data_IF_341314774142
#
_entry.id   IF_341314774142
#
_cell.length_a   1.000
_cell.length_b   1.000
_cell.length_c   1.000
_cell.angle_alpha   90.00
_cell.angle_beta   90.00
_cell.angle_gamma   90.00
#
_symmetry.space_group_name_H-M   'P 1'
#
loop_
_entity.id
_entity.type
_entity.pdbx_description
1 polymer ?
#
# COMPACT_ATOMS: atom_id res chain seq x y z
N UNK A 1 -7.93 -67.37 -50.82
CA UNK A 1 -9.56 -66.96 -49.70
C UNK A 1 -8.56 -66.53 -48.67
N UNK A 2 -7.01 -67.06 -48.19
CA UNK A 2 -5.86 -66.73 -47.37
C UNK A 2 -6.61 -64.80 -47.31
N UNK A 3 -5.82 -64.47 -48.46
CA UNK A 3 -4.41 -63.31 -48.27
C UNK A 3 -6.24 -62.22 -48.37
N UNK A 4 -7.31 -62.42 -48.30
CA UNK A 4 -8.42 -61.40 -48.29
C UNK A 4 -9.14 -61.14 -47.08
N UNK A 5 -8.71 -62.20 -46.06
CA UNK A 5 -9.36 -62.22 -45.03
C UNK A 5 -8.05 -61.09 -43.94
N UNK A 6 -6.56 -61.68 -44.23
CA UNK A 6 -5.67 -60.71 -43.63
C UNK A 6 -5.68 -59.31 -44.18
N UNK A 7 -5.72 -58.97 -45.20
CA UNK A 7 -6.32 -57.39 -45.47
C UNK A 7 -7.38 -56.78 -45.03
N UNK A 8 -8.29 -57.35 -44.88
CA UNK A 8 -9.55 -57.14 -43.67
C UNK A 8 -9.29 -56.70 -42.13
N UNK A 9 -8.26 -57.54 -42.08
CA UNK A 9 -7.89 -58.11 -40.55
C UNK A 9 -6.82 -56.77 -40.05
N UNK A 10 -6.20 -56.29 -41.19
CA UNK A 10 -5.37 -55.32 -40.71
C UNK A 10 -5.77 -54.00 -41.20
N UNK A 11 -7.45 -53.90 -42.04
CA UNK A 11 -8.06 -52.44 -42.09
C UNK A 11 -8.83 -52.07 -40.69
N UNK A 12 -9.03 -53.52 -40.29
CA UNK A 12 -9.61 -53.34 -39.05
C UNK A 12 -8.91 -53.12 -37.98
N UNK A 13 -7.82 -53.46 -37.84
CA UNK A 13 -7.24 -52.95 -37.16
C UNK A 13 -6.31 -51.17 -36.89
N UNK A 14 -6.46 -50.87 -38.44
CA UNK A 14 -5.73 -49.38 -38.79
C UNK A 14 -7.14 -48.58 -38.04
N UNK A 15 -8.30 -48.82 -38.51
CA UNK A 15 -9.46 -48.18 -37.96
C UNK A 15 -9.43 -47.96 -36.67
N UNK A 16 -9.38 -49.18 -35.77
CA UNK A 16 -9.81 -49.19 -34.52
C UNK A 16 -8.93 -48.06 -33.75
N UNK A 17 -7.24 -48.66 -34.17
CA UNK A 17 -6.08 -47.78 -33.86
C UNK A 17 -6.25 -45.89 -34.17
N UNK A 18 -7.00 -45.76 -35.05
CA UNK A 18 -7.19 -44.52 -35.61
C UNK A 18 -8.60 -43.91 -34.61
N UNK A 19 -9.51 -44.91 -34.50
CA UNK A 19 -10.53 -44.12 -33.59
C UNK A 19 -10.19 -44.06 -32.00
N UNK A 20 -9.34 -44.59 -31.34
CA UNK A 20 -8.72 -44.50 -30.03
C UNK A 20 -7.51 -43.40 -30.22
N UNK A 21 -6.98 -43.02 -31.09
CA UNK A 21 -5.88 -41.69 -30.82
C UNK A 21 -7.04 -40.99 -31.09
N UNK A 22 -7.93 -40.59 -31.82
CA UNK A 22 -8.38 -39.68 -32.39
C UNK A 22 -9.60 -39.05 -31.18
N UNK A 23 -10.00 -40.40 -30.02
CA UNK A 23 -10.65 -40.12 -29.17
C UNK A 23 -9.80 -39.82 -28.00
N UNK A 24 -8.54 -39.72 -28.03
CA UNK A 24 -7.58 -39.83 -26.82
C UNK A 24 -6.95 -38.06 -27.05
N UNK A 25 -6.52 -37.85 -28.56
CA UNK A 25 -6.82 -36.80 -28.57
C UNK A 25 -7.69 -35.21 -28.91
N UNK A 26 -8.70 -35.92 -28.80
CA UNK A 26 -10.42 -35.13 -28.42
C UNK A 26 -9.95 -35.12 -26.95
N UNK A 27 -10.23 -35.73 -25.75
CA UNK A 27 -9.94 -35.80 -24.53
C UNK A 27 -8.82 -34.92 -24.09
N UNK A 28 -7.75 -35.15 -24.78
CA UNK A 28 -7.05 -34.08 -24.40
C UNK A 28 -7.26 -32.26 -24.75
N UNK A 29 -7.65 -32.25 -25.88
CA UNK A 29 -7.94 -30.71 -25.97
C UNK A 29 -9.51 -30.23 -25.04
N UNK A 30 -10.05 -31.33 -24.63
CA UNK A 30 -11.53 -30.87 -23.60
C UNK A 30 -10.66 -30.77 -22.48
N UNK A 31 -9.41 -31.14 -21.94
CA UNK A 31 -9.16 -31.25 -21.01
C UNK A 31 -8.25 -29.40 -21.02
N UNK A 32 -7.54 -29.50 -22.32
CA UNK A 32 -6.72 -28.05 -22.28
C UNK A 32 -7.55 -26.79 -22.02
N UNK A 33 -9.20 -27.24 -22.89
CA UNK A 33 -9.86 -26.25 -22.67
C UNK A 33 -10.63 -25.65 -21.36
N UNK A 34 -10.82 -26.43 -20.48
CA UNK A 34 -11.52 -26.50 -18.66
C UNK A 34 -10.01 -25.98 -18.33
N UNK A 35 -8.95 -26.47 -18.55
CA UNK A 35 -7.53 -25.74 -17.98
C UNK A 35 -7.54 -24.03 -18.02
N UNK A 36 -7.77 -23.78 -19.74
CA UNK A 36 -7.97 -22.42 -20.27
C UNK A 36 -8.99 -21.45 -19.55
N UNK A 37 -10.33 -22.06 -19.45
CA UNK A 37 -11.50 -21.71 -18.75
C UNK A 37 -10.93 -21.33 -16.89
N UNK A 38 -10.16 -22.08 -16.33
CA UNK A 38 -10.13 -22.21 -15.15
C UNK A 38 -9.05 -20.85 -14.53
N UNK A 39 -8.44 -21.34 -15.97
CA UNK A 39 -7.23 -19.86 -15.66
C UNK A 39 -8.04 -18.21 -16.05
N UNK A 40 -8.44 -17.83 -17.12
CA UNK A 40 -9.88 -17.22 -17.67
C UNK A 40 -10.21 -16.55 -16.42
N UNK A 41 -10.81 -17.67 -15.41
CA UNK A 41 -11.42 -17.32 -14.38
C UNK A 41 -10.82 -16.72 -13.32
N UNK A 42 -9.66 -17.62 -13.00
CA UNK A 42 -9.01 -17.08 -12.11
C UNK A 42 -7.88 -15.82 -12.24
N UNK A 43 -7.90 -15.23 -13.59
CA UNK A 43 -7.28 -13.90 -13.81
C UNK A 43 -8.17 -12.70 -14.15
N UNK A 44 -9.95 -13.38 -14.14
CA UNK A 44 -10.82 -12.30 -14.10
C UNK A 44 -10.95 -12.08 -12.41
N UNK A 45 -10.70 -13.33 -11.42
CA UNK A 45 -11.12 -13.00 -10.64
C UNK A 45 -10.10 -12.50 -9.49
N UNK A 46 -8.64 -12.30 -10.05
CA UNK A 46 -7.39 -11.50 -9.43
C UNK A 46 -7.22 -9.80 -10.36
N UNK A 47 -8.20 -9.73 -11.47
CA UNK A 47 -8.77 -8.74 -11.93
C UNK A 47 -9.89 -8.02 -11.42
N UNK A 48 -10.72 -8.36 -10.45
CA UNK A 48 -11.44 -7.67 -9.60
C UNK A 48 -11.40 -7.74 -8.81
N UNK A 49 -9.63 -8.41 -7.98
CA UNK A 49 -9.23 -8.01 -6.53
C UNK A 49 -8.31 -6.65 -6.82
N UNK A 50 -7.35 -6.89 -7.94
CA UNK A 50 -6.76 -5.74 -8.71
C UNK A 50 -7.45 -4.32 -8.86
N UNK A 51 -8.55 -4.44 -9.74
CA UNK A 51 -9.64 -3.77 -9.78
C UNK A 51 -10.09 -2.96 -8.91
N UNK A 52 -10.48 -3.67 -7.57
CA UNK A 52 -10.91 -3.38 -6.48
C UNK A 52 -10.44 -2.48 -5.69
N UNK A 53 -9.00 -3.29 -5.49
CA UNK A 53 -7.56 -2.61 -4.63
C UNK A 53 -6.97 -1.51 -5.54
N UNK A 54 -6.81 -1.64 -6.54
CA UNK A 54 -6.74 0.07 -7.56
C UNK A 54 -8.03 1.21 -7.33
N UNK A 55 -8.87 0.34 -7.26
CA UNK A 55 -9.96 1.07 -7.20
C UNK A 55 -10.57 2.17 -5.66
N UNK A 56 -10.08 0.90 -4.69
CA UNK A 56 -10.35 1.48 -3.17
C UNK A 56 -8.67 2.04 -2.63
N UNK A 57 -7.85 1.77 -3.11
CA UNK A 57 -6.48 2.60 -3.10
C UNK A 57 -6.19 3.63 -3.82
N UNK A 58 -7.20 3.70 -5.06
CA UNK A 58 -7.55 5.01 -6.09
C UNK A 58 -8.44 6.31 -5.02
N UNK A 59 -9.71 5.12 -4.55
CA UNK A 59 -10.18 6.16 -3.73
C UNK A 59 -9.59 6.44 -2.41
N UNK A 60 -8.48 5.45 -1.81
CA UNK A 60 -7.93 5.96 -0.20
C UNK A 60 -6.85 6.91 -0.49
N UNK A 61 -6.40 7.09 -1.51
CA UNK A 61 -5.16 8.20 -2.31
C UNK A 61 -5.95 9.72 -2.59
N UNK A 62 -7.43 9.13 -3.36
CA UNK A 62 -8.23 10.18 -3.96
C UNK A 62 -8.81 10.99 -2.18
N UNK A 63 -8.92 9.94 -1.37
CA UNK A 63 -9.49 10.59 -0.10
C UNK A 63 -8.77 10.87 0.65
N UNK A 64 -7.37 10.61 0.82
CA UNK A 64 -6.29 11.14 1.36
C UNK A 64 -5.52 12.63 1.01
N UNK A 65 -5.52 12.62 -0.62
CA UNK A 65 -5.67 14.06 -1.85
C UNK A 65 -6.23 14.97 -1.31
N UNK A 66 -7.59 14.41 -1.27
CA UNK A 66 -8.87 15.08 -1.22
C UNK A 66 -8.82 16.13 -0.26
N UNK A 67 -8.56 14.71 1.00
CA UNK A 67 -8.96 15.35 2.51
C UNK A 67 -7.71 16.16 3.13
N UNK A 68 -5.93 15.99 2.74
CA UNK A 68 -5.11 16.96 2.96
C UNK A 68 -5.44 18.42 2.54
N UNK A 69 -6.32 17.99 0.77
CA UNK A 69 -6.36 19.23 0.23
C UNK A 69 -7.82 20.35 0.74
N UNK A 70 -8.80 19.33 1.27
CA UNK A 70 -10.15 19.85 1.81
C UNK A 70 -10.28 20.19 3.68
N UNK A 71 -9.16 19.92 4.43
CA UNK A 71 -9.09 20.24 5.91
C UNK A 71 -8.78 21.77 5.44
N UNK A 72 -10.57 22.25 5.38
CA UNK A 72 -10.33 23.53 5.37
C UNK A 72 -9.42 24.18 7.11
N UNK A 73 -9.82 23.48 7.78
CA UNK A 73 -9.17 23.99 9.06
C UNK A 73 -7.81 23.97 9.26
N UNK A 74 -7.08 23.67 8.30
CA UNK A 74 -5.42 23.73 8.51
C UNK A 74 -4.80 25.48 7.56
N UNK A 75 -5.89 26.09 6.81
CA UNK A 75 -4.52 27.47 6.35
C UNK A 75 -4.38 28.61 7.27
N UNK A 76 -4.54 28.54 8.79
CA UNK A 76 -3.83 28.97 9.72
C UNK A 76 -3.30 28.32 10.45
N UNK A 77 -2.79 27.11 10.49
CA UNK A 77 -2.12 26.43 11.54
C UNK A 77 -0.58 26.23 11.07
N UNK A 78 0.23 26.62 11.49
CA UNK A 78 1.90 26.93 11.14
C UNK A 78 2.17 25.49 12.01
N UNK A 79 2.53 25.17 10.54
CA UNK A 79 3.39 23.89 11.07
C UNK A 79 4.55 23.47 11.72
N UNK A 80 4.36 23.29 12.89
CA UNK A 80 5.81 23.46 14.13
C UNK A 80 6.16 21.75 13.67
N UNK A 81 7.46 21.94 13.28
CA UNK A 81 8.59 20.68 13.66
C UNK A 81 8.83 20.95 15.05
N UNK A 82 8.13 19.47 15.61
CA UNK A 82 8.25 19.08 16.98
C UNK A 82 9.77 18.79 17.67
N UNK A 83 10.51 18.74 16.85
CA UNK A 83 12.11 18.62 16.78
C UNK A 83 12.12 20.09 17.70
N UNK A 84 11.60 21.40 16.66
CA UNK A 84 12.13 22.64 16.95
C UNK A 84 10.95 23.32 18.12
N UNK A 85 9.99 22.67 18.87
CA UNK A 85 8.98 23.14 19.51
C UNK A 85 10.05 23.23 20.86
N UNK A 86 10.40 24.21 21.14
CA UNK A 86 10.90 24.80 22.81
C UNK A 86 9.62 25.59 23.03
N UNK A 87 9.06 24.85 24.35
CA UNK A 87 7.75 25.66 25.34
C UNK A 87 8.51 26.66 26.02
N UNK A 88 8.04 28.05 25.15
CA UNK A 88 8.65 29.16 25.75
C UNK A 88 7.41 29.16 26.52
N UNK A 89 7.99 29.03 28.35
CA UNK A 89 7.22 28.98 29.62
C UNK A 89 7.72 30.70 29.78
N UNK A 90 6.46 31.58 29.28
CA UNK A 90 6.75 32.88 29.79
C UNK A 90 6.73 33.13 31.48
N UNK A 91 7.69 34.14 31.58
CA UNK A 91 7.28 34.13 32.97
C UNK A 91 6.24 34.59 33.55
N UNK A 92 5.60 34.15 34.43
CA UNK A 92 4.35 33.91 34.79
C UNK A 92 4.34 35.42 35.85
N UNK A 93 3.93 37.18 34.79
CA UNK A 93 3.92 38.01 35.47
C UNK A 93 3.28 37.98 37.13
N UNK A 94 3.78 38.64 38.07
CA UNK A 94 3.11 38.30 39.33
C UNK A 94 2.29 39.96 39.43
N UNK A 95 2.85 40.74 38.48
CA UNK A 95 1.90 41.82 38.68
C UNK A 95 1.02 41.99 37.52
N UNK A 96 -0.34 42.87 37.43
CA UNK A 96 -1.13 43.19 36.55
C UNK A 96 -0.51 44.28 35.32
N UNK A 97 -0.70 43.50 34.09
CA UNK A 97 -0.20 44.47 33.09
C UNK A 97 -0.67 46.08 32.94
N UNK A 98 -2.14 45.92 33.74
CA UNK A 98 -2.70 47.11 33.18
C UNK A 98 -2.25 48.36 34.28
N UNK A 99 -2.60 47.77 35.72
CA UNK A 99 -2.69 48.28 36.85
C UNK A 99 -1.30 48.33 37.45
N UNK A 100 -0.12 47.15 37.81
CA UNK A 100 1.13 47.43 38.24
C UNK A 100 0.75 46.70 39.25
N UNK A 101 -0.06 46.13 39.64
CA UNK A 101 -0.55 46.02 41.30
C UNK A 101 -0.25 44.46 41.31
N UNK A 102 -0.11 43.77 42.72
CA UNK A 102 0.31 41.98 42.63
C UNK A 102 -1.33 41.15 41.90
N UNK A 103 -1.31 40.46 41.44
CA UNK A 103 -1.83 39.44 41.18
C UNK A 103 -2.26 38.44 42.10
N UNK A 104 -3.35 38.61 43.09
CA UNK A 104 -4.03 38.07 43.84
C UNK A 104 -5.21 37.19 44.29
N UNK A 105 -6.20 37.68 43.20
CA UNK A 105 -7.32 36.84 43.33
C UNK A 105 -7.02 36.06 41.97
N UNK A 106 -8.49 35.61 41.80
CA UNK A 106 -8.82 34.58 40.64
C UNK A 106 -10.42 34.76 40.22
N UNK A 107 -10.46 35.22 38.48
CA UNK A 107 -11.95 35.07 38.49
C UNK A 107 -12.51 33.78 37.95
N UNK A 108 -12.89 32.98 38.11
CA UNK A 108 -13.44 31.45 37.63
C UNK A 108 -14.19 31.54 36.08
N UNK A 109 -14.92 32.85 36.09
CA UNK A 109 -15.33 33.28 35.02
C UNK A 109 -14.71 32.99 33.74
N UNK A 110 -13.50 33.74 34.23
CA UNK A 110 -12.45 34.42 32.59
C UNK A 110 -11.63 33.50 32.86
N UNK A 111 -11.20 32.88 33.83
CA UNK A 111 -9.94 31.98 33.78
C UNK A 111 -8.35 32.31 33.92
N UNK A 112 -8.83 33.59 34.84
CA UNK A 112 -7.71 34.39 34.63
C UNK A 112 -7.05 34.86 36.27
N UNK A 113 -5.74 34.85 36.74
CA UNK A 113 -5.84 36.09 37.77
C UNK A 113 -5.75 37.23 37.24
N UNK A 114 -6.47 38.22 38.27
CA UNK A 114 -6.90 39.28 39.16
C UNK A 114 -5.92 40.27 39.71
N UNK A 115 -5.41 41.33 39.81
CA UNK A 115 -5.34 42.15 40.77
C UNK A 115 -6.37 43.02 41.37
N UNK A 116 -7.02 43.17 42.56
CA UNK A 116 -8.05 43.97 43.48
C UNK A 116 -8.92 44.75 42.41
N UNK A 117 -7.70 45.70 41.79
CA UNK A 117 -8.51 46.63 41.00
C UNK A 117 -9.51 46.43 39.73
N UNK A 118 -8.68 45.70 39.33
CA UNK A 118 -9.22 44.60 38.09
C UNK A 118 -10.89 43.69 38.20
N UNK A 119 -10.61 43.80 39.13
CA UNK A 119 -12.26 43.09 39.85
C UNK A 119 -13.23 44.22 40.26
N UNK A 120 -12.48 44.97 41.06
CA UNK A 120 -13.77 46.44 41.13
C UNK A 120 -14.02 46.86 39.43
N UNK A 121 -13.22 47.29 39.02
CA UNK A 121 -13.34 47.75 37.49
C UNK A 121 -14.36 46.75 36.44
N UNK A 122 -13.40 45.72 36.21
CA UNK A 122 -13.75 45.10 34.85
C UNK A 122 -14.38 43.36 35.04
N UNK A 123 -14.29 43.29 36.65
CA UNK A 123 -15.07 41.74 36.78
C UNK A 123 -16.16 41.75 37.99
N UNK A 124 -16.96 43.57 38.20
CA UNK A 124 -17.37 43.65 39.30
C UNK A 124 -18.69 42.92 39.14
N UNK A 125 -19.60 41.91 38.09
CA UNK A 125 -20.28 41.22 37.71
C UNK A 125 -20.03 39.80 38.09
N UNK A 126 -18.50 39.43 38.00
CA UNK A 126 -18.21 38.29 37.76
C UNK A 126 -18.01 37.64 39.79
N UNK A 127 -19.31 36.52 39.61
CA UNK A 127 -19.21 36.00 40.66
C UNK A 127 -18.21 34.73 41.44
N UNK A 128 -18.41 34.36 42.57
CA UNK A 128 -16.90 33.30 42.57
C UNK A 128 -15.66 33.57 42.84
N UNK A 129 -15.03 34.77 42.65
CA UNK A 129 -14.12 35.03 42.66
C UNK A 129 -13.31 34.15 44.19
N UNK A 130 -11.82 33.85 43.85
CA UNK A 130 -11.24 33.18 44.92
C UNK A 130 -9.83 33.76 45.40
N UNK A 131 -9.60 33.43 46.06
CA UNK A 131 -8.01 33.91 46.03
C UNK A 131 -6.88 33.06 45.39
N UNK A 132 -6.10 33.35 44.68
CA UNK A 132 -5.43 33.18 44.05
C UNK A 132 -4.25 31.79 44.49
N UNK A 133 -3.88 32.48 45.76
CA UNK A 133 -3.45 30.92 46.06
C UNK A 133 -4.16 29.88 47.09
N UNK A 134 -5.74 30.29 47.20
CA UNK A 134 -6.60 29.15 47.83
C UNK A 134 -6.76 28.23 45.92
N UNK A 135 -6.79 29.32 44.98
CA UNK A 135 -7.08 28.35 43.77
C UNK A 135 -5.62 27.41 43.95
N UNK A 136 -4.42 27.81 43.41
CA UNK A 136 -3.35 27.00 43.81
C UNK A 136 -3.11 26.19 44.57
N UNK A 137 -3.59 26.16 46.18
CA UNK A 137 -3.20 25.00 46.87
C UNK A 137 -4.81 23.88 46.32
N UNK A 138 -5.83 24.68 45.47
CA UNK A 138 -7.09 23.60 45.33
C UNK A 138 -6.40 23.06 43.39
N UNK A 139 -5.21 23.44 43.04
CA UNK A 139 -4.70 23.22 41.55
C UNK A 139 -3.79 22.68 42.03
N UNK A 140 -2.99 22.07 42.88
CA UNK A 140 -1.93 21.44 43.46
C UNK A 140 -2.78 19.88 43.31
N UNK A 141 -3.89 19.67 42.42
CA UNK A 141 -3.88 18.37 42.27
C UNK A 141 -3.22 17.50 41.38
N UNK A 142 -1.88 17.29 42.25
CA UNK A 142 -1.14 16.60 41.75
C UNK A 142 -1.41 15.42 40.88
N UNK A 143 -3.06 14.88 40.78
CA UNK A 143 -3.58 13.73 40.36
C UNK A 143 -3.76 14.38 38.91
N UNK A 144 -4.33 15.35 38.69
CA UNK A 144 -4.62 15.89 37.32
C UNK A 144 -4.01 15.91 36.05
N UNK A 145 -2.65 16.59 36.62
CA UNK A 145 -1.56 17.01 36.24
C UNK A 145 -0.91 15.79 36.04
N UNK A 146 -0.56 15.11 36.40
CA UNK A 146 0.43 13.53 36.41
C UNK A 146 -0.60 12.88 35.88
N UNK A 147 -1.94 13.28 35.98
CA UNK A 147 -2.54 12.01 34.87
C UNK A 147 -2.75 12.64 32.85
N UNK A 148 -2.68 13.72 33.13
CA UNK A 148 -1.87 14.25 31.86
C UNK A 148 -1.03 14.22 31.34
N UNK A 149 0.41 14.28 32.16
CA UNK A 149 1.17 14.14 32.19
C UNK A 149 1.55 12.92 31.62
N UNK A 150 0.93 11.80 32.06
CA UNK A 150 1.00 10.19 31.47
C UNK A 150 0.52 9.85 30.39
N UNK A 151 -0.98 10.59 30.26
CA UNK A 151 -1.57 10.66 28.64
C UNK A 151 -0.37 11.40 27.50
N UNK A 152 0.55 12.04 27.75
CA UNK A 152 1.31 12.83 26.73
C UNK A 152 2.19 11.88 26.89
N UNK A 153 3.26 11.64 27.55
CA UNK A 153 4.01 10.56 27.47
C UNK A 153 3.62 9.33 26.46
N UNK A 154 2.39 8.78 27.18
CA UNK A 154 1.89 7.63 26.64
C UNK A 154 1.44 7.65 24.86
N UNK A 155 1.06 9.00 24.42
CA UNK A 155 0.94 9.46 23.59
C UNK A 155 1.93 9.44 22.98
N UNK A 156 3.18 9.94 22.93
CA UNK A 156 4.40 9.94 22.27
C UNK A 156 5.04 8.88 22.14
N UNK A 157 4.68 8.02 23.27
CA UNK A 157 5.26 6.41 22.67
C UNK A 157 4.52 5.77 21.60
N UNK A 158 3.06 6.33 21.59
CA UNK A 158 2.69 5.69 20.78
C UNK A 158 2.95 6.53 19.24
N UNK A 159 3.26 7.81 19.40
CA UNK A 159 3.92 8.30 18.05
C UNK A 159 4.82 7.79 17.49
N UNK A 160 6.14 7.77 18.65
CA UNK A 160 7.32 7.17 18.02
C UNK A 160 7.32 5.53 18.01
N UNK A 161 6.29 4.57 18.48
CA UNK A 161 6.27 3.80 17.48
C UNK A 161 5.59 3.37 16.04
N UNK A 162 4.49 4.81 15.75
CA UNK A 162 3.68 4.96 14.34
C UNK A 162 5.19 5.51 13.30
N UNK A 163 5.96 5.99 13.69
CA UNK A 163 7.06 6.72 13.24
C UNK A 163 8.02 5.21 12.40
N UNK A 164 8.37 4.43 13.62
CA UNK A 164 9.05 3.53 13.37
C UNK A 164 8.60 2.58 12.66
N UNK A 165 7.21 2.19 12.49
CA UNK A 165 6.58 1.60 11.63
C UNK A 165 6.20 2.16 10.29
N UNK A 166 6.31 3.54 10.57
CA UNK A 166 6.29 3.92 9.02
C UNK A 166 7.63 3.55 8.34
N UNK A 167 8.48 3.99 8.69
CA UNK A 167 10.03 3.86 8.80
C UNK A 167 10.45 2.17 8.03
N UNK A 168 9.87 1.41 9.00
CA UNK A 168 10.06 -0.04 8.30
C UNK A 168 9.03 -0.60 7.28
N UNK A 169 7.65 -0.04 7.16
CA UNK A 169 7.05 -0.23 5.84
C UNK A 169 7.48 0.55 4.72
N UNK A 170 8.08 1.64 4.84
CA UNK A 170 8.80 2.18 3.35
C UNK A 170 10.06 1.36 2.99
N UNK A 171 10.71 1.11 3.78
CA UNK A 171 12.13 -0.19 3.47
C UNK A 171 11.27 -1.16 3.22
N UNK A 172 10.95 -1.84 3.77
CA UNK A 172 9.76 -3.27 2.85
C UNK A 172 9.48 -3.38 1.54
N UNK A 173 8.70 -1.94 1.20
CA UNK A 173 8.58 -1.62 -0.03
C UNK A 173 9.38 -0.92 -0.96
N UNK A 174 10.43 -0.60 -0.66
CA UNK A 174 11.33 -0.22 -1.74
C UNK A 174 11.96 -2.15 -1.63
N UNK A 175 12.10 -2.77 -1.12
CA UNK A 175 12.94 -4.36 -0.94
C UNK A 175 12.45 -5.29 -2.29
N UNK A 176 10.36 -4.81 -1.69
CA UNK A 176 9.41 -5.60 -2.59
C UNK A 176 9.81 -4.71 -4.12
N UNK A 177 9.96 -3.73 -4.40
CA UNK A 177 9.90 -3.13 -5.46
C UNK A 177 10.96 -3.71 -6.48
N UNK A 178 12.27 -3.75 -5.76
CA UNK A 178 13.50 -4.32 -6.25
C UNK A 178 13.84 -5.97 -6.54
N UNK A 179 12.76 -6.65 -5.84
CA UNK A 179 12.34 -7.64 -5.98
C UNK A 179 11.81 -8.39 -7.21
N UNK A 180 10.69 -7.25 -7.01
CA UNK A 180 10.07 -7.58 -8.42
C UNK A 180 10.78 -7.02 -9.67
N UNK A 181 11.89 -5.75 -10.04
CA UNK A 181 12.11 -5.66 -11.11
C UNK A 181 13.58 -6.84 -11.26
N UNK A 182 13.95 -7.02 -10.56
CA UNK A 182 14.80 -8.53 -10.14
C UNK A 182 13.95 -9.65 -11.25
N UNK A 183 12.59 -9.89 -10.95
CA UNK A 183 12.07 -11.08 -10.92
C UNK A 183 11.64 -10.91 -12.48
N UNK A 184 11.08 -9.86 -13.10
CA UNK A 184 10.60 -9.12 -14.27
C UNK A 184 12.02 -9.13 -15.28
N UNK A 185 13.45 -8.67 -14.63
CA UNK A 185 14.99 -9.16 -15.36
C UNK A 185 15.07 -10.27 -15.88
N UNK A 186 14.62 -11.40 -14.84
CA UNK A 186 15.19 -12.81 -14.81
C UNK A 186 13.90 -12.99 -15.64
N UNK A 187 12.85 -12.47 -15.80
CA UNK A 187 11.92 -13.43 -17.31
C UNK A 187 11.81 -12.79 -18.14
N UNK A 188 12.39 -11.69 -18.50
CA UNK A 188 13.04 -11.44 -19.85
C UNK A 188 14.11 -11.83 -20.18
N UNK A 189 15.10 -11.83 -19.46
CA UNK A 189 16.42 -12.85 -19.72
C UNK A 189 15.66 -13.99 -20.31
N UNK A 190 14.71 -15.15 -19.92
CA UNK A 190 14.36 -16.31 -19.84
C UNK A 190 13.75 -16.21 -21.52
N UNK A 191 12.99 -15.28 -22.10
CA UNK A 191 11.85 -15.08 -23.10
C UNK A 191 13.07 -14.68 -23.84
N UNK A 192 13.83 -14.16 -24.15
CA UNK A 192 14.67 -13.74 -24.85
C UNK A 192 15.75 -15.12 -25.22
N UNK A 193 16.47 -15.57 -24.42
CA UNK A 193 16.43 -17.29 -24.45
C UNK A 193 15.83 -17.98 -25.26
N UNK A 194 15.03 -18.21 -25.04
CA UNK A 194 14.14 -19.17 -25.64
C UNK A 194 14.10 -18.32 -27.02
N UNK A 195 13.66 -17.51 -27.53
CA UNK A 195 13.23 -16.94 -28.68
C UNK A 195 14.67 -17.51 -29.54
N UNK A 196 16.04 -16.39 -28.76
CA UNK A 196 17.12 -16.95 -29.68
C UNK A 196 17.35 -18.46 -29.63
N UNK A 197 16.73 -19.47 -28.98
CA UNK A 197 17.06 -20.82 -29.12
C UNK A 197 15.98 -21.65 -30.21
N UNK A 198 14.59 -20.34 -30.42
CA UNK A 198 13.77 -20.79 -31.20
C UNK A 198 14.29 -20.55 -32.73
N UNK A 199 14.72 -19.15 -33.16
CA UNK A 199 15.32 -18.71 -34.16
C UNK A 199 16.34 -19.83 -34.69
N UNK A 200 17.46 -20.13 -33.85
CA UNK A 200 18.35 -21.10 -34.01
C UNK A 200 18.15 -22.56 -35.12
N UNK A 201 17.33 -22.85 -34.12
CA UNK A 201 16.45 -23.78 -34.52
C UNK A 201 15.69 -23.98 -36.08
N UNK A 202 14.94 -22.57 -36.20
CA UNK A 202 13.94 -22.33 -37.43
C UNK A 202 15.61 -22.04 -38.71
N UNK A 203 16.51 -21.44 -38.43
CA UNK A 203 17.48 -21.71 -39.02
C UNK A 203 18.60 -22.35 -39.75
N UNK A 204 18.65 -23.73 -38.67
CA UNK A 204 18.43 -24.90 -38.87
C UNK A 204 18.15 -25.90 -39.62
N UNK A 205 16.61 -25.83 -39.44
CA UNK A 205 16.22 -26.30 -40.43
C UNK A 205 15.24 -26.32 -41.49
N UNK A 206 16.01 -24.71 -41.74
CA UNK A 206 16.07 -24.21 -43.14
C UNK A 206 17.34 -24.31 -44.14
N UNK A 207 17.87 -24.42 -43.46
CA UNK A 207 19.21 -24.70 -44.52
C UNK A 207 19.40 -26.22 -44.41
N UNK A 208 18.77 -27.28 -43.59
CA UNK A 208 18.93 -28.53 -43.91
C UNK A 208 17.64 -28.71 -45.39
N UNK A 209 16.60 -28.11 -44.92
CA UNK A 209 15.49 -28.12 -46.12
C UNK A 209 16.44 -27.84 -47.56
N UNK A 210 16.91 -26.62 -47.23
CA UNK A 210 17.81 -25.90 -48.95
C UNK A 210 18.60 -26.65 -49.55
N UNK A 211 19.46 -27.48 -47.90
CA UNK A 211 20.60 -28.53 -48.81
C UNK A 211 19.74 -29.55 -49.05
N UNK A 212 18.61 -30.20 -48.68
CA UNK A 212 17.92 -31.55 -49.29
C UNK A 212 17.02 -31.23 -50.80
N UNK A 213 16.83 -30.11 -50.82
CA UNK A 213 16.38 -29.55 -52.46
C UNK A 213 17.05 -29.46 -53.66
N UNK A 214 18.83 -28.91 -53.07
CA UNK A 214 20.02 -28.86 -54.26
C UNK A 214 20.38 -30.01 -54.50
N UNK A 215 20.15 -31.28 -52.83
CA UNK A 215 20.86 -32.61 -53.60
C UNK A 215 19.64 -33.15 -54.14
N UNK A 216 18.52 -32.73 -54.31
CA UNK A 216 17.53 -33.63 -55.15
C UNK A 216 17.77 -32.91 -56.58
N UNK A 217 17.81 -31.76 -56.65
CA UNK A 217 17.97 -31.04 -58.33
C UNK A 217 19.45 -31.83 -58.94
N UNK A 218 20.49 -31.72 -58.41
CA UNK A 218 21.72 -32.37 -59.03
C UNK A 218 20.81 -33.45 -59.23
N UNK A 219 20.40 -34.63 -58.67
CA UNK A 219 20.28 -36.42 -58.95
C UNK A 219 18.82 -36.07 -60.26
N UNK A 220 18.51 -35.35 -60.31
CA UNK A 220 17.31 -35.16 -61.43
C UNK A 220 17.97 -34.47 -62.76
N UNK A 221 19.19 -34.23 -62.85
CA UNK A 221 20.22 -33.90 -63.95
C UNK A 221 21.44 -34.60 -64.44
N UNK A 222 21.52 -35.77 -63.28
CA UNK A 222 22.08 -36.75 -64.09
C UNK A 222 20.74 -38.19 -64.42
#
# INVERSE_FOLDING_TARGET
MAAHSLILMSIKYLLVTFIRTFAFIKRSWLQIKLYYVDLVKKEKSTLKLTSGVTTVMKACVQHVLVNTKKFKGTRDHKTIDIKRYKPSIRAINTECDIHGQQLKLYCPSHLMPCCDECISINHSKCTGIKSLEGVVDNTKIEKSTKKIDNDINSTLQILNEIMSNKSINIQRGEEQVDSIKETIGNYRKKINKHLDDLEKKLCQETDTILNQEKIKSIRFKN
#
